data_IF_401164114685
#
_entry.id   IF_401164114685
#
_cell.length_a   1.000
_cell.length_b   1.000
_cell.length_c   1.000
_cell.angle_alpha   90.00
_cell.angle_beta   90.00
_cell.angle_gamma   90.00
#
_symmetry.space_group_name_H-M   'P 1'
#
loop_
_entity.id
_entity.type
_entity.pdbx_description
1 polymer ?
#
# COMPACT_ATOMS: atom_id res chain seq x y z
N UNK A 1 18.04 -17.94 13.70
CA UNK A 1 18.76 -16.73 13.16
C UNK A 1 17.75 -15.33 14.19
N UNK A 2 19.14 -14.66 15.11
CA UNK A 2 18.28 -13.62 15.29
C UNK A 2 18.71 -12.59 15.22
N UNK A 3 18.27 -11.38 14.76
CA UNK A 3 18.41 -10.12 13.95
C UNK A 3 18.62 -9.00 15.28
N UNK A 4 19.89 -7.98 14.94
CA UNK A 4 19.93 -6.73 16.22
C UNK A 4 19.09 -5.89 15.53
N UNK A 5 17.76 -5.40 16.31
CA UNK A 5 17.26 -4.94 15.79
C UNK A 5 16.77 -3.63 16.50
N UNK A 6 16.98 -2.18 16.00
CA UNK A 6 16.48 -1.22 16.57
C UNK A 6 15.59 -0.36 16.70
N UNK A 7 14.82 -0.15 17.98
CA UNK A 7 13.34 0.16 17.76
C UNK A 7 12.95 1.51 18.53
N UNK A 8 13.05 2.40 18.08
CA UNK A 8 12.59 4.11 18.53
C UNK A 8 10.48 3.62 18.99
N UNK A 9 10.18 3.96 19.76
CA UNK A 9 9.28 4.67 20.53
C UNK A 9 8.96 5.43 20.83
N UNK A 10 8.02 5.97 19.63
CA UNK A 10 7.70 7.86 20.51
C UNK A 10 6.54 7.46 21.28
N UNK A 11 6.44 8.46 22.94
CA UNK A 11 5.01 8.15 23.20
C UNK A 11 4.32 9.27 23.14
N UNK A 12 3.14 9.44 23.16
CA UNK A 12 2.21 10.89 22.93
C UNK A 12 2.24 11.37 24.13
N UNK A 13 2.82 12.72 23.80
CA UNK A 13 2.48 13.86 24.83
C UNK A 13 0.94 14.50 25.22
N UNK A 14 0.34 14.27 26.46
CA UNK A 14 -0.66 14.40 26.14
C UNK A 14 -1.35 16.03 26.30
N UNK A 15 -0.58 17.07 26.41
CA UNK A 15 -1.23 18.10 26.56
C UNK A 15 -1.03 19.05 25.14
N UNK A 16 -0.22 18.38 23.78
CA UNK A 16 -0.16 19.36 22.55
C UNK A 16 -0.07 18.22 21.09
N UNK A 17 -0.54 17.18 21.45
CA UNK A 17 -0.60 16.35 19.88
C UNK A 17 0.79 16.49 19.16
N UNK A 18 1.96 17.02 20.08
CA UNK A 18 2.99 16.95 19.88
C UNK A 18 4.02 15.21 19.80
N UNK A 19 4.82 15.03 19.39
CA UNK A 19 5.94 13.83 19.56
C UNK A 19 6.66 13.96 21.16
N UNK A 20 5.87 12.78 22.22
CA UNK A 20 6.33 13.23 23.01
C UNK A 20 8.25 12.27 23.68
N UNK A 21 8.29 12.17 24.53
CA UNK A 21 9.75 10.89 24.74
C UNK A 21 9.73 9.88 24.17
N UNK A 22 11.13 9.92 23.58
CA UNK A 22 11.46 8.19 22.51
C UNK A 22 12.43 7.31 23.59
N UNK A 23 11.79 6.27 23.54
CA UNK A 23 12.07 5.20 24.25
C UNK A 23 13.31 4.57 22.93
N UNK A 24 14.18 4.31 23.25
CA UNK A 24 15.08 4.00 21.88
C UNK A 24 16.14 2.14 22.79
N UNK A 25 15.52 1.45 22.21
CA UNK A 25 16.61 0.07 22.71
C UNK A 25 16.91 -0.71 21.25
N UNK A 26 17.77 -1.72 21.57
CA UNK A 26 18.23 -2.45 20.25
C UNK A 26 17.89 -4.05 21.23
N UNK A 27 17.38 -4.69 20.13
CA UNK A 27 16.84 -5.69 20.69
C UNK A 27 17.19 -7.48 19.77
N UNK A 28 17.48 -8.02 20.15
CA UNK A 28 17.90 -9.41 19.23
C UNK A 28 16.30 -10.10 19.40
N UNK A 29 15.92 -10.08 17.84
CA UNK A 29 14.86 -10.55 17.41
C UNK A 29 14.87 -11.45 16.48
N UNK A 30 14.22 -12.92 16.75
CA UNK A 30 13.75 -13.89 15.62
C UNK A 30 13.04 -13.17 14.43
N UNK A 31 13.15 -14.08 13.17
CA UNK A 31 12.58 -13.96 12.07
C UNK A 31 10.97 -13.43 11.63
N UNK A 32 10.52 -14.65 12.94
CA UNK A 32 9.35 -15.10 13.21
C UNK A 32 8.65 -14.78 14.44
N UNK A 33 9.57 -14.32 14.94
CA UNK A 33 8.66 -13.74 16.39
C UNK A 33 7.98 -12.02 15.96
N UNK A 34 7.03 -12.38 16.91
CA UNK A 34 6.25 -11.22 16.67
C UNK A 34 6.97 -9.78 17.12
N UNK A 35 6.60 -9.00 16.52
CA UNK A 35 7.52 -7.40 16.57
C UNK A 35 6.28 -7.21 17.26
N UNK A 36 5.26 -7.36 17.46
CA UNK A 36 4.00 -6.23 18.52
C UNK A 36 4.27 -6.95 19.80
N UNK A 37 4.44 -8.71 19.75
CA UNK A 37 5.21 -9.29 21.63
C UNK A 37 6.37 -8.55 22.13
N UNK A 38 7.55 -8.09 20.93
CA UNK A 38 8.42 -7.46 21.26
C UNK A 38 8.15 -6.11 21.89
N UNK A 39 7.61 -5.20 21.04
CA UNK A 39 7.03 -3.64 21.83
C UNK A 39 6.08 -3.94 22.68
N UNK A 40 5.58 -4.20 23.10
CA UNK A 40 4.93 -4.53 24.40
C UNK A 40 5.50 -5.25 25.38
N UNK A 41 6.52 -6.05 24.73
CA UNK A 41 7.76 -6.12 26.06
C UNK A 41 8.59 -5.04 26.46
N UNK A 42 8.83 -4.40 25.87
CA UNK A 42 9.47 -3.12 25.95
C UNK A 42 8.56 -2.19 27.03
N UNK A 43 7.18 -2.15 26.30
CA UNK A 43 6.95 -1.36 27.23
C UNK A 43 6.95 -1.58 28.60
N UNK A 44 6.41 -2.63 28.53
CA UNK A 44 6.01 -3.20 29.77
C UNK A 44 7.21 -2.78 30.62
N UNK A 45 8.38 -3.13 30.31
CA UNK A 45 10.03 -2.62 30.97
C UNK A 45 10.21 -1.27 31.52
N UNK A 46 9.55 -0.61 30.59
CA UNK A 46 9.76 0.64 30.45
C UNK A 46 8.39 1.50 31.24
N UNK A 47 7.58 0.70 32.06
CA UNK A 47 6.53 1.39 32.38
C UNK A 47 6.24 2.73 33.25
N UNK A 48 7.49 2.91 33.76
CA UNK A 48 7.53 3.80 34.59
C UNK A 48 7.44 5.07 33.60
N UNK A 49 8.06 5.27 32.25
CA UNK A 49 8.30 6.39 31.19
C UNK A 49 6.91 6.32 30.96
N UNK A 50 6.07 5.71 31.01
CA UNK A 50 4.72 6.04 30.07
C UNK A 50 4.21 6.90 30.83
N UNK A 51 3.06 7.12 30.08
CA UNK A 51 2.10 8.03 30.82
C UNK A 51 0.63 7.33 30.97
N UNK A 52 0.29 7.65 32.47
CA UNK A 52 -0.28 7.25 33.38
C UNK A 52 -1.92 6.63 32.42
N UNK A 53 -2.01 7.07 31.28
CA UNK A 53 -3.16 6.79 30.69
C UNK A 53 -2.68 5.72 29.52
N UNK A 54 -1.66 5.26 29.41
CA UNK A 54 -1.29 4.44 28.89
C UNK A 54 -1.46 3.02 28.56
N UNK A 55 -2.63 1.99 28.17
CA UNK A 55 -2.61 0.76 29.06
C UNK A 55 -1.62 -0.13 28.21
N UNK A 56 -1.05 -0.97 28.78
CA UNK A 56 -0.42 -1.76 27.86
C UNK A 56 -0.81 -3.33 27.83
N UNK A 57 -1.69 -3.63 26.75
CA UNK A 57 -2.18 -4.74 27.18
C UNK A 57 -2.50 -5.44 25.33
N UNK A 58 -2.70 -6.72 24.98
CA UNK A 58 -2.52 -7.10 23.71
C UNK A 58 -3.71 -6.46 22.96
N UNK A 59 -4.40 -5.35 23.31
CA UNK A 59 -5.60 -4.68 22.10
C UNK A 59 -5.09 -3.40 21.91
N UNK A 60 -3.77 -3.09 22.23
CA UNK A 60 -3.05 -1.92 22.40
C UNK A 60 -2.58 -1.44 20.75
N UNK A 61 -3.52 -0.45 19.61
CA UNK A 61 -2.73 -0.37 18.91
C UNK A 61 -1.38 0.14 18.31
N UNK A 62 -1.07 -0.81 17.62
CA UNK A 62 0.55 -0.34 17.59
C UNK A 62 0.94 -0.01 16.04
N UNK A 63 1.28 0.96 15.84
CA UNK A 63 1.82 1.24 14.57
C UNK A 63 3.45 1.04 14.09
N UNK A 64 3.39 0.41 13.15
CA UNK A 64 5.06 0.19 12.98
C UNK A 64 5.47 0.62 11.36
N UNK A 65 6.32 0.87 11.68
CA UNK A 65 6.98 2.13 10.39
C UNK A 65 8.80 1.17 10.30
N UNK A 66 9.24 0.90 9.03
CA UNK A 66 10.58 1.15 8.59
C UNK A 66 10.78 2.95 8.87
N UNK A 67 12.19 2.46 9.50
CA UNK A 67 12.94 3.43 9.27
C UNK A 67 13.66 4.12 8.29
N UNK A 68 13.11 5.34 7.53
CA UNK A 68 13.77 5.63 6.39
C UNK A 68 14.01 7.26 6.15
N UNK A 69 14.99 7.89 4.82
CA UNK A 69 14.99 8.99 4.71
C UNK A 69 13.52 9.46 4.29
N UNK A 70 12.82 8.56 3.81
CA UNK A 70 11.46 8.96 3.59
C UNK A 70 10.79 9.22 5.07
N UNK A 71 9.75 10.62 5.46
CA UNK A 71 9.35 10.34 6.58
C UNK A 71 7.72 9.00 6.22
N UNK A 72 8.16 7.65 6.43
CA UNK A 72 6.90 6.97 6.47
C UNK A 72 6.02 7.20 7.37
N UNK A 73 5.68 8.00 8.36
CA UNK A 73 5.15 8.42 9.32
C UNK A 73 4.19 9.45 8.23
N UNK A 74 4.55 10.94 7.87
CA UNK A 74 3.77 11.07 7.09
C UNK A 74 3.16 10.11 6.28
N UNK A 75 3.84 9.02 5.07
CA UNK A 75 3.48 8.55 3.84
C UNK A 75 1.91 7.96 4.44
N UNK A 76 2.10 7.27 5.37
CA UNK A 76 1.28 6.34 6.17
C UNK A 76 0.23 6.88 7.24
N UNK A 77 0.19 8.22 7.68
CA UNK A 77 -0.48 8.08 8.78
C UNK A 77 0.01 7.49 10.04
N UNK A 78 -1.15 7.44 11.00
CA UNK A 78 -1.08 6.75 12.32
C UNK A 78 -0.99 5.68 12.56
N UNK A 79 -1.24 4.76 11.03
CA UNK A 79 -1.91 3.23 10.82
C UNK A 79 -0.45 2.90 10.76
N UNK A 80 0.45 3.01 10.24
CA UNK A 80 1.65 2.37 10.54
C UNK A 80 1.25 1.45 8.74
N UNK A 81 2.53 0.43 8.10
CA UNK A 81 2.41 0.31 7.01
C UNK A 81 1.12 -0.61 6.41
N UNK A 82 1.08 -0.13 5.50
CA UNK A 82 -0.13 -0.72 5.21
C UNK A 82 -0.42 -2.31 4.13
N UNK A 83 0.69 -2.65 3.83
CA UNK A 83 0.79 -3.95 2.81
C UNK A 83 1.50 -4.77 3.82
N UNK A 84 0.87 -6.29 3.19
CA UNK A 84 1.45 -7.41 3.68
C UNK A 84 1.30 -8.45 2.32
N UNK A 85 2.07 -9.11 2.14
CA UNK A 85 2.46 -9.95 1.24
C UNK A 85 1.40 -11.37 1.32
N UNK A 86 1.22 -11.99 -0.11
CA UNK A 86 0.55 -12.84 0.32
C UNK A 86 1.47 -14.39 0.06
N UNK A 87 0.95 -15.28 -0.33
CA UNK A 87 1.90 -16.85 -0.67
C UNK A 87 2.18 -16.86 -1.80
N UNK A 88 1.55 -16.45 -2.78
CA UNK A 88 1.95 -15.84 -4.43
C UNK A 88 2.64 -14.86 -4.45
N UNK A 89 3.44 -14.28 -3.75
CA UNK A 89 4.17 -12.97 -3.41
C UNK A 89 3.68 -11.46 -3.98
N UNK A 90 2.22 -11.80 -4.51
CA UNK A 90 1.43 -10.65 -4.56
C UNK A 90 1.32 -9.59 -3.10
N UNK A 91 1.08 -8.42 -3.38
CA UNK A 91 0.76 -7.66 -2.31
C UNK A 91 -0.52 -7.58 -1.39
N UNK A 92 -1.19 -7.22 -0.87
CA UNK A 92 -2.08 -7.18 -0.54
C UNK A 92 -2.56 -6.04 0.16
N UNK A 93 -3.62 -4.90 0.70
CA UNK A 93 -3.22 -3.62 1.03
C UNK A 93 -3.97 -4.35 1.93
N UNK A 94 -3.98 -3.81 3.64
CA UNK A 94 -4.23 -3.81 4.85
C UNK A 94 -5.63 -2.95 5.03
N UNK A 95 -7.04 -3.53 5.56
CA UNK A 95 -7.50 -2.37 5.80
C UNK A 95 -6.95 -0.96 7.15
N UNK A 96 -7.35 0.38 7.25
CA UNK A 96 -6.40 0.55 7.89
C UNK A 96 -6.25 0.30 9.40
N UNK A 97 -7.37 -0.37 9.92
CA UNK A 97 -7.00 -0.53 11.76
C UNK A 97 -6.24 -1.81 11.60
N UNK A 98 -6.22 -2.84 10.39
CA UNK A 98 -5.63 -3.77 10.57
C UNK A 98 -4.24 -4.40 10.60
N UNK A 99 -3.45 -3.05 10.28
CA UNK A 99 -2.12 -2.99 10.15
C UNK A 99 -1.16 -2.51 11.76
N UNK A 100 -2.25 -1.85 12.33
CA UNK A 100 -2.45 -1.79 13.82
C UNK A 100 -1.75 -2.98 14.80
N UNK A 101 -3.06 -4.22 14.31
CA UNK A 101 -3.08 -5.33 15.27
C UNK A 101 -2.29 -6.59 14.51
N UNK A 102 -2.04 -6.46 13.58
CA UNK A 102 -1.50 -7.29 12.68
C UNK A 102 0.02 -7.67 13.58
N UNK A 103 0.32 -8.92 13.37
CA UNK A 103 1.29 -9.72 13.95
C UNK A 103 2.92 -9.75 13.21
N UNK A 104 3.41 -8.68 12.90
CA UNK A 104 4.14 -8.16 11.73
C UNK A 104 5.46 -8.85 12.72
N UNK A 105 6.60 -9.48 11.21
CA UNK A 105 7.01 -10.48 11.81
C UNK A 105 8.23 -9.94 10.98
N UNK A 106 9.67 -9.56 11.46
CA UNK A 106 10.81 -9.55 10.33
C UNK A 106 11.21 -9.68 9.23
N UNK A 107 10.74 -11.08 8.75
CA UNK A 107 10.73 -11.77 8.00
C UNK A 107 9.80 -11.12 6.32
N UNK A 108 8.75 -10.84 7.23
CA UNK A 108 7.66 -9.98 6.02
C UNK A 108 7.92 -9.19 6.17
N UNK A 109 8.65 -8.28 7.36
CA UNK A 109 9.14 -6.52 6.45
C UNK A 109 10.22 -6.85 5.21
N UNK A 110 11.04 -7.96 5.76
CA UNK A 110 12.35 -7.67 5.01
C UNK A 110 11.76 -8.09 3.34
N UNK A 111 10.74 -8.85 3.49
CA UNK A 111 10.12 -9.38 2.12
C UNK A 111 9.85 -8.24 1.49
N UNK A 112 8.90 -6.98 2.20
CA UNK A 112 8.17 -6.08 1.48
C UNK A 112 9.19 -5.10 0.73
N UNK A 113 10.39 -4.77 1.31
CA UNK A 113 11.32 -4.00 1.66
C UNK A 113 11.96 -4.72 -0.05
N UNK A 114 12.73 -6.18 0.11
CA UNK A 114 13.06 -6.77 -1.22
C UNK A 114 12.48 -6.41 -2.31
N UNK A 115 10.95 -6.76 -2.22
CA UNK A 115 10.05 -6.11 -3.74
C UNK A 115 9.84 -4.80 -3.81
N UNK A 116 10.66 -3.85 -2.82
CA UNK A 116 10.24 -2.67 -3.31
C UNK A 116 9.33 -1.99 -2.87
N UNK A 117 8.50 -2.32 -1.96
CA UNK A 117 7.19 -1.45 -1.78
C UNK A 117 7.44 -0.75 -0.28
N UNK A 118 8.21 -1.31 0.23
CA UNK A 118 9.02 -0.31 1.40
C UNK A 118 10.64 0.14 1.49
N UNK A 119 10.62 0.89 1.98
CA UNK A 119 11.70 2.13 1.96
C UNK A 119 12.27 2.28 3.67
N UNK A 120 13.57 1.93 3.64
CA UNK A 120 14.13 1.55 4.93
C UNK A 120 14.75 -0.26 5.08
N UNK A 121 14.82 -0.09 6.29
CA UNK A 121 15.33 -1.96 6.93
C UNK A 121 14.37 -2.59 7.73
N UNK A 122 14.26 -3.65 7.93
CA UNK A 122 13.45 -4.16 8.74
C UNK A 122 14.08 -4.46 10.61
N UNK A 123 15.83 -3.89 10.42
CA UNK A 123 16.62 -4.08 11.19
C UNK A 123 16.17 -2.44 12.31
N UNK A 124 15.56 -1.53 11.52
CA UNK A 124 15.26 -0.13 12.58
C UNK A 124 14.14 0.24 12.52
N UNK A 125 13.37 0.48 13.28
CA UNK A 125 11.75 0.09 13.03
C UNK A 125 11.62 1.89 14.34
N UNK A 126 10.39 2.39 13.12
CA UNK A 126 9.70 3.33 13.89
C UNK A 126 8.45 3.08 14.77
N UNK A 127 8.47 3.40 16.16
CA UNK A 127 6.88 2.66 16.33
C UNK A 127 6.09 3.81 17.31
N UNK A 128 5.14 3.80 16.35
CA UNK A 128 3.86 5.01 17.10
C UNK A 128 2.60 4.32 18.01
N UNK A 129 2.06 4.98 19.13
CA UNK A 129 1.01 4.53 19.58
C UNK A 129 -0.27 5.31 19.79
N UNK A 130 -1.01 4.75 18.52
CA UNK A 130 -2.12 6.02 18.17
C UNK A 130 -3.06 6.18 19.51
N UNK A 131 -3.45 7.60 19.85
CA UNK A 131 -4.29 7.79 20.62
C UNK A 131 -5.99 7.68 20.36
N UNK A 132 -5.90 7.98 19.27
CA UNK A 132 -7.51 7.56 18.61
C UNK A 132 -7.30 6.62 16.81
N UNK A 133 -8.55 6.66 16.67
CA UNK A 133 -8.42 6.14 15.05
C UNK A 133 -9.27 6.88 13.95
N UNK A 134 -9.96 7.70 14.12
CA UNK A 134 -10.76 8.45 13.52
C UNK A 134 -11.84 8.05 13.11
N UNK A 135 -12.51 8.54 12.42
CA UNK A 135 -13.89 7.94 11.55
C UNK A 135 -13.69 7.70 10.21
N UNK A 136 -13.20 6.37 9.72
CA UNK A 136 -12.77 6.17 8.32
C UNK A 136 -14.32 6.07 7.42
N UNK A 137 -14.51 6.28 6.52
CA UNK A 137 -15.65 6.07 6.05
C UNK A 137 -15.35 5.08 4.69
N UNK A 138 -16.03 4.10 4.26
CA UNK A 138 -15.49 2.96 2.92
C UNK A 138 -16.53 3.05 2.51
N UNK A 139 -15.97 4.44 1.30
CA UNK A 139 -16.56 4.59 0.14
C UNK A 139 -16.54 3.05 -0.98
N UNK A 140 -17.53 3.54 -1.97
CA UNK A 140 -18.05 2.37 -3.27
C UNK A 140 -17.31 2.76 -4.06
N UNK A 141 -16.79 2.19 -5.06
CA UNK A 141 -15.49 2.58 -6.42
C UNK A 141 -16.35 1.30 -7.08
N UNK A 142 -16.51 1.99 -8.88
CA UNK A 142 -17.14 0.97 -9.87
C UNK A 142 -15.81 0.80 -10.25
N UNK A 143 -14.95 -0.26 -10.15
CA UNK A 143 -14.04 -1.02 -10.54
C UNK A 143 -14.21 -1.07 -12.19
N UNK A 144 -15.33 -1.64 -12.42
CA UNK A 144 -15.83 -2.13 -13.71
C UNK A 144 -15.80 -1.39 -15.07
N UNK A 145 -17.08 -0.01 -14.29
CA UNK A 145 -17.02 1.05 -15.24
C UNK A 145 -15.02 2.04 -15.38
N UNK A 146 -14.31 1.90 -14.21
CA UNK A 146 -13.15 2.63 -13.99
C UNK A 146 -12.18 1.75 -15.33
N UNK A 147 -11.95 0.67 -15.17
CA UNK A 147 -10.99 -0.62 -15.69
C UNK A 147 -11.54 -0.37 -17.51
N UNK A 148 -12.97 -0.06 -17.81
CA UNK A 148 -13.52 -0.09 -19.09
C UNK A 148 -13.25 1.49 -19.82
N UNK A 149 -13.37 2.34 -18.82
CA UNK A 149 -13.14 4.10 -19.28
C UNK A 149 -11.46 4.06 -19.58
N UNK A 150 -11.02 3.79 -18.22
CA UNK A 150 -9.24 3.80 -18.11
C UNK A 150 -8.30 3.01 -19.02
N UNK A 151 -8.43 1.34 -18.79
CA UNK A 151 -7.25 0.49 -19.29
C UNK A 151 -7.36 0.34 -20.71
N UNK A 152 -9.19 0.14 -21.12
CA UNK A 152 -9.21 -0.86 -22.29
C UNK A 152 -9.52 0.08 -23.68
N UNK A 153 -9.40 1.85 -22.81
CA UNK A 153 -9.36 2.26 -24.02
C UNK A 153 -7.99 2.72 -24.76
N UNK A 154 -6.83 2.28 -24.30
CA UNK A 154 -5.08 2.33 -24.23
C UNK A 154 -4.74 2.55 -25.71
N UNK A 155 -5.45 1.77 -26.19
CA UNK A 155 -4.89 1.74 -28.37
C UNK A 155 -6.18 1.27 -29.22
N UNK A 156 -6.27 2.11 -30.35
CA UNK A 156 -6.46 2.02 -31.23
C UNK A 156 -8.04 2.09 -31.62
N UNK A 157 -9.13 1.76 -30.18
CA UNK A 157 -10.48 1.57 -30.87
C UNK A 157 -11.60 2.60 -31.39
N UNK A 158 -10.89 4.09 -31.16
CA UNK A 158 -12.01 5.21 -31.36
C UNK A 158 -12.71 5.25 -33.01
N UNK A 159 -11.79 4.47 -33.60
CA UNK A 159 -12.18 3.81 -35.41
C UNK A 159 -12.69 2.88 -35.33
N UNK A 160 -13.11 1.86 -34.61
CA UNK A 160 -14.09 0.83 -34.92
C UNK A 160 -15.33 0.59 -35.12
N UNK A 161 -16.41 -0.12 -36.18
CA UNK A 161 -17.60 -0.14 -35.48
C UNK A 161 -18.62 -0.57 -34.48
N UNK A 162 -19.28 -0.17 -33.86
CA UNK A 162 -20.14 -0.54 -32.45
C UNK A 162 -19.96 -1.74 -32.11
N UNK A 163 -20.51 -2.98 -33.03
CA UNK A 163 -20.58 -4.20 -33.02
C UNK A 163 -19.29 -5.10 -33.12
N UNK A 164 -18.24 -4.52 -33.31
CA UNK A 164 -16.61 -5.15 -33.30
C UNK A 164 -16.36 -5.05 -31.99
N UNK A 165 -16.41 -3.05 -31.59
CA UNK A 165 -15.54 -3.02 -30.62
C UNK A 165 -16.50 -3.60 -29.18
N UNK A 166 -17.93 -4.21 -29.22
CA UNK A 166 -18.77 -5.19 -28.49
C UNK A 166 -18.17 -6.53 -28.11
N UNK A 167 -17.48 -7.37 -29.11
CA UNK A 167 -17.25 -8.42 -29.17
C UNK A 167 -15.44 -8.22 -28.60
N UNK A 168 -14.96 -7.70 -28.75
CA UNK A 168 -13.45 -7.41 -28.74
C UNK A 168 -13.80 -6.81 -27.11
N UNK A 169 -14.36 -5.58 -26.19
CA UNK A 169 -14.39 -5.79 -25.56
C UNK A 169 -15.07 -6.70 -24.43
N UNK A 170 -16.10 -7.33 -25.07
CA UNK A 170 -16.31 -8.91 -24.13
C UNK A 170 -15.34 -9.75 -23.71
N UNK A 171 -14.84 -10.04 -24.93
CA UNK A 171 -13.64 -11.06 -24.90
C UNK A 171 -11.83 -10.40 -23.53
N UNK A 172 -12.13 -8.81 -24.21
CA UNK A 172 -10.54 -8.55 -23.32
C UNK A 172 -11.49 -8.07 -21.93
N UNK A 173 -12.68 -7.55 -21.55
CA UNK A 173 -12.96 -7.80 -20.54
C UNK A 173 -13.36 -8.65 -19.31
N UNK A 174 -13.21 -9.74 -20.09
CA UNK A 174 -13.19 -10.83 -19.47
C UNK A 174 -11.64 -11.21 -18.50
N UNK A 175 -10.88 -10.92 -19.11
CA UNK A 175 -9.72 -10.76 -18.42
C UNK A 175 -9.04 -9.97 -17.75
N UNK A 176 -9.49 -8.42 -17.87
CA UNK A 176 -9.62 -7.96 -17.36
C UNK A 176 -10.20 -7.63 -15.83
N UNK A 177 -11.50 -8.51 -15.88
CA UNK A 177 -12.19 -8.40 -15.20
C UNK A 177 -11.99 -9.75 -13.73
N UNK A 178 -10.76 -10.90 -14.65
CA UNK A 178 -10.11 -11.72 -13.32
C UNK A 178 -9.30 -10.83 -12.80
N UNK A 179 -8.38 -9.82 -13.47
CA UNK A 179 -7.76 -9.35 -12.72
C UNK A 179 -8.63 -8.23 -11.62
N UNK A 180 -9.10 -7.82 -11.78
CA UNK A 180 -10.28 -6.74 -10.97
C UNK A 180 -10.88 -7.53 -9.57
N UNK A 181 -11.23 -8.73 -10.43
CA UNK A 181 -11.36 -9.20 -9.16
C UNK A 181 -10.54 -10.03 -8.52
N UNK A 182 -9.31 -10.62 -8.57
CA UNK A 182 -8.50 -10.79 -8.17
C UNK A 182 -7.87 -9.80 -6.97
N UNK A 183 -7.95 -8.47 -7.76
CA UNK A 183 -7.47 -7.30 -6.75
C UNK A 183 -8.19 -6.78 -5.80
N UNK A 184 -9.90 -6.95 -5.77
CA UNK A 184 -11.19 -6.46 -5.14
C UNK A 184 -10.81 -7.45 -3.92
N UNK A 185 -10.53 -8.96 -4.39
CA UNK A 185 -10.80 -10.41 -3.50
C UNK A 185 -9.45 -10.54 -2.48
N UNK A 186 -8.29 -10.72 -3.64
CA UNK A 186 -7.04 -11.15 -2.86
C UNK A 186 -6.11 -10.19 -2.24
N UNK A 187 -6.12 -9.08 -3.08
CA UNK A 187 -5.63 -7.93 -2.72
C UNK A 187 -5.94 -6.62 -1.92
N UNK A 188 -7.43 -6.65 -1.44
CA UNK A 188 -8.20 -5.70 -1.26
C UNK A 188 -7.96 -4.57 -1.66
N UNK A 189 -7.43 -4.39 -2.95
CA UNK A 189 -7.48 -2.91 -3.73
C UNK A 189 -9.21 -2.89 -4.00
N UNK A 190 -9.33 -1.84 -3.01
CA UNK A 190 -11.07 -0.84 -3.06
C UNK A 190 -11.13 0.12 -3.73
N UNK A 191 -10.16 0.58 -4.22
CA UNK A 191 -9.92 1.88 -5.17
C UNK A 191 -8.67 1.82 -6.30
N UNK A 192 -9.13 2.56 -7.59
CA UNK A 192 -7.87 2.62 -8.86
C UNK A 192 -6.61 3.81 -8.22
N UNK A 193 -6.73 4.26 -7.41
CA UNK A 193 -5.71 5.69 -6.41
C UNK A 193 -5.18 4.42 -5.22
N UNK A 194 -4.99 3.25 -5.26
CA UNK A 194 -4.24 2.70 -4.44
C UNK A 194 -2.97 1.93 -5.13
N UNK A 195 -3.69 1.41 -6.30
CA UNK A 195 -2.37 0.91 -7.24
C UNK A 195 -1.52 2.23 -7.46
N UNK A 196 -2.15 3.17 -7.95
CA UNK A 196 -1.47 4.44 -8.57
C UNK A 196 -1.23 4.74 -7.36
N UNK A 197 -1.20 5.30 -6.13
CA UNK A 197 -0.46 5.13 -5.38
C UNK A 197 0.73 4.04 -4.50
N UNK A 198 0.69 2.91 -5.00
CA UNK A 198 1.46 1.49 -4.89
C UNK A 198 2.79 2.00 -5.58
N UNK A 199 2.15 2.12 -7.25
CA UNK A 199 3.49 1.90 -8.37
C UNK A 199 3.84 3.16 -8.22
N UNK A 200 3.55 4.89 -6.89
CA UNK A 200 4.29 5.62 -7.15
C UNK A 200 5.17 6.00 -6.21
N UNK A 201 5.62 4.60 -5.18
CA UNK A 201 6.27 4.58 -3.45
C UNK A 201 7.68 4.39 -4.29
N UNK A 202 8.01 4.58 -5.75
CA UNK A 202 9.17 4.35 -6.43
C UNK A 202 9.14 4.89 -7.76
N UNK A 203 10.35 5.29 -7.78
CA UNK A 203 10.53 6.06 -9.21
C UNK A 203 10.64 5.32 -10.18
N UNK A 204 10.80 3.94 -10.64
CA UNK A 204 11.31 3.20 -11.54
C UNK A 204 10.76 1.54 -10.92
N UNK A 205 10.22 0.89 -11.94
CA UNK A 205 9.99 -0.54 -11.80
C UNK A 205 10.42 -1.31 -12.91
N UNK A 206 10.97 -2.68 -12.44
CA UNK A 206 10.91 -3.82 -12.97
C UNK A 206 9.18 -4.23 -13.76
N UNK A 207 8.90 -4.37 -15.03
CA UNK A 207 7.47 -5.49 -15.25
C UNK A 207 7.46 -6.18 -14.77
N UNK A 208 8.53 -7.39 -14.29
CA UNK A 208 8.57 -8.74 -14.13
C UNK A 208 8.52 -8.41 -12.56
N UNK A 209 8.54 -7.08 -11.86
CA UNK A 209 8.09 -6.87 -10.24
C UNK A 209 7.01 -6.44 -10.14
N UNK A 210 6.56 -5.88 -11.07
CA UNK A 210 5.04 -5.23 -10.25
C UNK A 210 4.30 -5.93 -10.80
N UNK A 211 4.47 -6.78 -12.28
CA UNK A 211 3.42 -7.97 -12.39
C UNK A 211 3.29 -8.97 -11.23
N UNK A 212 4.13 -9.32 -10.26
CA UNK A 212 4.37 -10.14 -9.05
C UNK A 212 3.05 -9.65 -7.89
N UNK A 213 3.82 -7.98 -8.03
CA UNK A 213 3.25 -7.69 -6.89
C UNK A 213 1.72 -6.91 -6.65
N UNK A 214 1.03 -6.95 -8.29
CA UNK A 214 -0.51 -7.00 -8.89
C UNK A 214 -1.20 -8.31 -8.97
N UNK A 215 -0.08 -9.46 -8.95
CA UNK A 215 -0.73 -10.85 -9.74
C UNK A 215 -1.28 -10.25 -11.02
N UNK A 216 -0.39 -10.02 -11.70
CA UNK A 216 -1.04 -9.96 -13.32
C UNK A 216 0.22 -10.88 -14.17
N UNK A 217 -0.48 -11.74 -14.51
CA UNK A 217 -0.26 -12.74 -15.38
C UNK A 217 0.78 -12.34 -16.69
N UNK A 218 -0.05 -11.87 -17.26
CA UNK A 218 0.55 -11.69 -18.68
C UNK A 218 1.18 -10.16 -19.00
N UNK A 219 2.29 -9.98 -19.89
CA UNK A 219 2.98 -8.41 -19.68
C UNK A 219 2.15 -7.32 -20.79
N UNK A 220 1.36 -7.98 -21.41
CA UNK A 220 0.59 -6.62 -22.38
C UNK A 220 -0.51 -6.51 -21.55
N UNK A 221 -0.66 -6.81 -20.21
CA UNK A 221 -1.86 -5.96 -19.48
C UNK A 221 -1.02 -5.27 -18.17
N UNK A 222 0.00 -5.82 -17.67
CA UNK A 222 0.50 -4.92 -16.63
C UNK A 222 1.31 -3.75 -17.66
N UNK A 223 1.55 -3.50 -19.04
CA UNK A 223 2.17 -2.20 -19.44
C UNK A 223 1.16 -1.85 -20.20
N UNK A 224 -0.35 -2.22 -20.20
CA UNK A 224 -1.67 -1.62 -20.62
C UNK A 224 -2.18 -0.42 -19.25
N UNK A 225 -1.80 -1.08 -18.50
CA UNK A 225 -1.95 -0.55 -16.96
C UNK A 225 -1.11 0.42 -16.69
N UNK A 226 0.41 0.42 -16.91
CA UNK A 226 1.46 1.31 -16.49
C UNK A 226 1.14 2.70 -17.96
N UNK A 227 1.24 2.30 -19.15
CA UNK A 227 0.38 3.35 -20.13
C UNK A 227 -0.70 3.73 -19.08
N UNK A 228 -1.95 3.50 -19.04
CA UNK A 228 -3.02 4.27 -18.69
C UNK A 228 -2.64 5.09 -17.47
N UNK A 229 -2.05 4.71 -16.61
CA UNK A 229 -1.00 5.48 -15.66
C UNK A 229 -0.04 6.36 -15.73
N UNK A 230 -0.25 6.79 -17.21
CA UNK A 230 1.50 7.41 -17.43
C UNK A 230 2.44 6.96 -17.25
N UNK A 231 2.83 6.09 -17.22
CA UNK A 231 4.25 5.43 -17.12
C UNK A 231 4.62 5.22 -19.02
N UNK A 232 6.02 4.99 -18.84
CA UNK A 232 6.80 5.15 -20.21
C UNK A 232 8.23 4.36 -19.92
N UNK A 233 8.17 3.30 -20.82
CA UNK A 233 9.98 2.55 -20.62
C UNK A 233 11.09 3.19 -20.73
N UNK A 234 11.68 3.41 -19.89
CA UNK A 234 13.04 3.56 -19.83
C UNK A 234 14.11 2.77 -18.96
N UNK A 235 15.07 2.27 -20.14
CA UNK A 235 15.98 1.04 -20.50
C UNK A 235 14.99 0.08 -19.63
N UNK A 236 15.45 -0.41 -18.73
CA UNK A 236 14.98 -1.99 -18.21
C UNK A 236 14.04 -1.63 -16.84
N UNK A 237 13.11 -0.48 -16.89
CA UNK A 237 12.17 0.12 -15.58
C UNK A 237 11.33 0.73 -16.70
N UNK A 238 10.09 1.01 -15.99
CA UNK A 238 8.92 1.40 -15.84
C UNK A 238 8.93 3.28 -15.25
N UNK A 239 8.86 3.65 -15.58
CA UNK A 239 8.95 5.72 -14.70
C UNK A 239 7.85 6.13 -15.11
N UNK A 240 7.70 7.14 -14.38
CA UNK A 240 6.05 7.82 -14.66
C UNK A 240 7.04 9.07 -16.00
N UNK A 241 5.83 8.83 -17.25
CA UNK A 241 6.44 9.54 -18.42
C UNK A 241 6.11 11.00 -18.62
N UNK A 242 7.71 11.62 -18.87
CA UNK A 242 7.55 13.24 -18.98
C UNK A 242 6.80 13.68 -20.19
N UNK A 243 6.53 12.99 -21.41
CA UNK A 243 6.08 13.42 -22.41
C UNK A 243 4.06 14.04 -21.85
N UNK A 244 3.70 14.77 -23.15
CA UNK A 244 2.74 15.44 -22.91
C UNK A 244 1.69 14.07 -22.93
N UNK A 245 1.91 13.14 -23.84
CA UNK A 245 0.71 11.72 -23.95
C UNK A 245 0.84 11.47 -22.32
N UNK A 246 1.58 10.99 -21.74
CA UNK A 246 1.81 10.55 -20.48
C UNK A 246 0.88 11.39 -19.27
N UNK A 247 1.27 12.56 -19.51
CA UNK A 247 1.00 13.60 -18.39
C UNK A 247 -0.49 13.76 -18.98
N UNK A 248 -1.10 13.67 -20.03
CA UNK A 248 -2.51 13.38 -20.20
C UNK A 248 -3.08 11.99 -19.86
N UNK A 249 -2.46 11.01 -20.11
CA UNK A 249 -2.96 9.43 -19.75
C UNK A 249 -3.20 9.67 -18.29
N UNK A 250 -2.02 10.17 -17.09
CA UNK A 250 -2.09 10.51 -16.00
C UNK A 250 -3.50 11.10 -15.29
N UNK A 251 -3.75 12.35 -15.82
CA UNK A 251 -4.77 12.96 -15.49
C UNK A 251 -6.13 12.80 -15.84
N UNK A 252 -6.23 11.87 -16.83
CA UNK A 252 -7.06 11.26 -17.09
C UNK A 252 -7.19 10.14 -15.96
N UNK A 253 -6.27 9.19 -15.67
CA UNK A 253 -6.65 8.13 -14.70
C UNK A 253 -7.14 8.68 -13.40
N UNK A 254 -6.10 9.96 -13.11
CA UNK A 254 -6.64 10.75 -11.84
C UNK A 254 -8.55 11.33 -12.29
N UNK A 255 -8.63 11.85 -13.03
CA UNK A 255 -9.93 12.40 -13.33
C UNK A 255 -10.90 11.14 -13.18
N UNK A 256 -10.71 10.15 -13.51
CA UNK A 256 -11.33 8.98 -13.23
C UNK A 256 -11.99 8.23 -12.18
N UNK A 257 -10.71 8.17 -11.59
CA UNK A 257 -10.27 7.91 -10.01
C UNK A 257 -11.53 8.49 -9.67
N UNK A 258 -11.36 10.07 -9.63
CA UNK A 258 -13.11 11.25 -8.87
C UNK A 258 -13.97 10.67 -9.15
N UNK A 259 -14.71 10.48 -10.72
CA UNK A 259 -15.75 10.48 -11.50
C UNK A 259 -16.34 8.63 -10.88
N UNK A 260 -15.58 8.04 -10.91
CA UNK A 260 -15.94 6.54 -10.46
C UNK A 260 -15.87 6.02 -8.76
N UNK A 261 -15.21 6.68 -7.82
CA UNK A 261 -15.60 6.95 -6.36
C UNK A 261 -17.00 7.73 -6.17
N UNK A 262 -17.81 6.61 -5.51
CA UNK A 262 -19.04 6.72 -5.19
C UNK A 262 -19.38 7.30 -3.95
N UNK A 263 -19.72 8.59 -4.16
CA UNK A 263 -20.06 9.50 -2.31
C UNK A 263 -21.44 8.60 -1.96
N UNK A 264 -21.11 8.57 -0.70
CA UNK A 264 -22.39 7.86 0.07
C UNK A 264 -23.81 8.35 -0.10
N UNK A 265 -23.92 9.54 -0.73
CA UNK A 265 -25.44 9.94 -1.21
C UNK A 265 -26.40 10.04 -2.11
N UNK A 266 -25.79 8.81 -2.43
CA UNK A 266 -27.26 8.33 -3.75
C UNK A 266 -27.58 6.94 -2.89
N UNK A 267 -28.29 7.23 -1.87
CA UNK A 267 -29.32 6.02 -1.26
C UNK A 267 -30.04 7.37 -0.49
#
# INVERSE_FOLDING_TARGET
MKNSVKIRITLPDKNTGREGRIITVTKQVGLDESLRQVILTILKDYHNLLPAYLSIDETRPIAIYLHSHENNFKKYGNFGIPYTVNEDKSIRILALTESLYRKWTLRELDELVRVGVLTGSADDLDIYLPMGLGAGGIACFDWLGFAADTIAVASFFRLLPGYIKKIIYRKRYKDIRVIVDKWIKNSNIKEACQIRELIDTKSGWELKTLKTILGIRYDADMIRILEALGYEPYANEWRLGGSAKSKRRRRKWESNEKKFARSRNEK
#
